data_IF_747642323323
#
_entry.id   IF_747642323323
#
_cell.length_a   1.000
_cell.length_b   1.000
_cell.length_c   1.000
_cell.angle_alpha   90.00
_cell.angle_beta   90.00
_cell.angle_gamma   90.00
#
_symmetry.space_group_name_H-M   'P 1'
#
loop_
_entity.id
_entity.type
_entity.pdbx_description
1 polymer ?
#
# COMPACT_ATOMS: atom_id res chain seq x y z
N UNK A 1 70.11 8.79 28.34
CA UNK A 1 71.87 9.46 28.43
C UNK A 1 71.55 9.69 27.07
N UNK A 2 71.68 10.95 27.19
CA UNK A 2 71.82 12.01 25.66
C UNK A 2 70.96 12.20 24.35
N UNK A 3 70.59 12.66 23.43
CA UNK A 3 71.12 14.30 23.90
C UNK A 3 71.08 15.07 22.68
N UNK A 4 70.67 16.53 23.08
CA UNK A 4 70.51 17.84 21.90
C UNK A 4 69.55 17.54 21.07
N UNK A 5 68.29 19.12 20.81
CA UNK A 5 68.81 19.92 20.59
C UNK A 5 68.20 20.41 19.78
N UNK A 6 67.11 21.02 18.78
CA UNK A 6 67.14 22.15 18.44
C UNK A 6 65.79 22.73 18.24
N UNK A 7 64.95 23.98 18.49
CA UNK A 7 63.59 24.32 18.81
C UNK A 7 63.71 26.08 18.66
N UNK A 8 63.14 26.05 17.04
CA UNK A 8 62.91 27.05 16.45
C UNK A 8 61.96 28.34 17.31
N UNK A 9 62.10 29.28 17.10
CA UNK A 9 60.98 30.77 17.22
C UNK A 9 59.35 30.20 16.56
N UNK A 10 58.17 30.30 17.13
CA UNK A 10 57.46 32.28 17.51
C UNK A 10 56.90 32.05 18.54
N UNK A 11 56.70 32.93 19.12
CA UNK A 11 54.77 33.52 19.22
C UNK A 11 54.63 33.98 20.86
N UNK A 12 55.05 35.18 21.60
CA UNK A 12 54.60 35.54 22.74
C UNK A 12 53.06 35.76 22.99
N UNK A 13 52.70 34.43 23.86
CA UNK A 13 51.39 34.34 24.35
C UNK A 13 50.77 35.13 25.57
N UNK A 14 49.29 35.50 24.63
CA UNK A 14 48.64 36.56 25.32
C UNK A 14 48.51 35.97 27.03
N UNK A 15 49.07 37.40 27.76
CA UNK A 15 48.63 37.41 29.37
C UNK A 15 47.48 37.76 29.82
N UNK A 16 46.56 37.62 30.72
CA UNK A 16 45.07 37.77 30.89
C UNK A 16 45.09 39.06 31.55
N UNK A 17 44.10 39.99 31.31
CA UNK A 17 44.22 40.93 31.85
C UNK A 17 42.89 40.72 33.03
N UNK A 18 43.68 41.02 34.52
CA UNK A 18 43.06 40.75 35.75
C UNK A 18 41.83 42.03 35.79
N UNK A 19 40.64 41.65 35.38
CA UNK A 19 39.88 42.26 35.67
C UNK A 19 38.97 42.43 37.48
N UNK A 20 39.84 43.52 37.85
CA UNK A 20 38.96 44.34 39.25
C UNK A 20 37.78 43.84 39.69
N UNK A 21 37.21 43.19 41.04
CA UNK A 21 35.74 42.87 40.91
C UNK A 21 35.20 44.47 41.80
N UNK A 22 34.93 45.39 41.21
CA UNK A 22 34.07 46.04 42.06
C UNK A 22 33.78 47.19 40.26
N UNK A 23 32.99 46.76 39.60
CA UNK A 23 32.04 47.67 38.77
C UNK A 23 30.63 47.22 39.05
N UNK A 24 30.05 48.17 40.02
CA UNK A 24 28.89 48.13 40.60
C UNK A 24 27.94 48.19 39.34
N UNK A 25 26.95 47.13 38.99
CA UNK A 25 26.54 46.66 38.59
C UNK A 25 24.66 47.62 39.19
N UNK A 26 24.81 49.20 38.66
CA UNK A 26 23.76 49.94 39.30
C UNK A 26 24.70 50.94 38.51
N UNK A 27 24.28 51.25 37.06
CA UNK A 27 24.16 52.51 36.78
C UNK A 27 24.20 52.25 34.82
N UNK A 28 22.99 51.27 35.03
CA UNK A 28 22.40 52.02 33.61
C UNK A 28 21.02 52.05 33.41
N UNK A 29 20.82 53.79 33.73
CA UNK A 29 19.73 54.62 33.48
C UNK A 29 19.42 54.32 31.87
N UNK A 30 18.53 53.46 31.42
CA UNK A 30 18.01 53.41 30.09
C UNK A 30 16.59 53.51 30.13
N UNK A 31 15.83 54.14 29.35
CA UNK A 31 14.54 54.04 29.58
C UNK A 31 14.54 53.21 28.50
N UNK A 32 14.86 51.73 28.25
CA UNK A 32 14.83 50.46 27.32
C UNK A 32 14.82 49.29 28.56
N UNK A 33 14.67 49.70 29.63
CA UNK A 33 14.85 48.77 30.67
C UNK A 33 13.45 48.05 30.91
N UNK A 34 12.46 48.89 31.11
CA UNK A 34 10.85 48.98 30.77
C UNK A 34 10.75 48.01 30.27
N UNK A 35 11.00 48.58 28.45
CA UNK A 35 10.38 48.04 27.21
C UNK A 35 11.25 46.78 26.82
N UNK A 36 12.48 46.26 27.79
CA UNK A 36 13.04 45.04 27.47
C UNK A 36 11.76 43.99 28.46
N UNK A 37 11.58 44.04 29.61
CA UNK A 37 10.74 44.07 30.07
C UNK A 37 9.49 43.37 30.20
N UNK A 38 8.85 44.50 29.62
CA UNK A 38 7.47 44.50 28.60
C UNK A 38 7.87 43.34 27.95
N UNK A 39 8.85 43.24 26.93
CA UNK A 39 8.98 42.00 25.96
C UNK A 39 9.39 40.97 26.54
N UNK A 40 9.93 40.66 27.36
CA UNK A 40 9.85 39.28 28.03
C UNK A 40 8.51 39.63 28.73
N UNK A 41 8.17 39.64 29.24
CA UNK A 41 6.67 38.92 29.52
C UNK A 41 5.66 38.68 28.77
N UNK A 42 5.06 39.34 27.41
CA UNK A 42 4.50 39.36 26.32
C UNK A 42 5.05 37.71 25.91
N UNK A 43 6.38 37.76 25.44
CA UNK A 43 6.46 36.19 25.36
C UNK A 43 6.61 35.15 26.41
N UNK A 44 6.52 35.16 27.32
CA UNK A 44 6.38 34.24 28.28
C UNK A 44 4.72 33.96 28.51
N UNK A 45 4.00 34.81 28.25
CA UNK A 45 2.75 34.54 28.54
C UNK A 45 2.24 33.71 26.47
N UNK A 46 2.68 34.16 25.76
CA UNK A 46 2.53 33.15 24.53
C UNK A 46 3.23 31.98 24.56
N UNK A 47 4.31 31.76 25.18
CA UNK A 47 5.04 30.11 25.95
C UNK A 47 3.99 29.76 26.69
N UNK A 48 3.36 30.71 27.75
CA UNK A 48 2.30 29.19 28.60
C UNK A 48 1.31 29.44 27.85
N UNK A 49 0.39 29.85 27.34
CA UNK A 49 -0.82 30.05 26.46
C UNK A 49 -0.77 28.61 25.22
N UNK A 50 0.51 28.87 24.34
CA UNK A 50 1.24 27.81 23.84
C UNK A 50 1.09 26.06 24.30
N UNK A 51 2.18 25.88 25.35
CA UNK A 51 2.09 25.11 26.62
C UNK A 51 0.60 24.77 27.04
N UNK A 52 -0.17 25.57 27.08
CA UNK A 52 -1.99 25.54 27.97
C UNK A 52 -2.52 24.46 26.72
N UNK A 53 -2.53 25.47 25.60
CA UNK A 53 -3.28 24.69 24.03
C UNK A 53 -3.10 23.52 24.11
N UNK A 54 -1.79 23.07 24.20
CA UNK A 54 -0.79 22.15 23.71
C UNK A 54 -1.05 20.80 24.96
N UNK A 55 -1.72 21.16 25.85
CA UNK A 55 -2.03 20.40 27.05
C UNK A 55 -3.34 20.75 27.35
N UNK A 56 -3.74 21.16 26.91
CA UNK A 56 -5.27 20.91 26.78
C UNK A 56 -6.17 20.28 25.31
N UNK A 57 -4.96 19.61 24.22
CA UNK A 57 -5.52 18.92 23.44
C UNK A 57 -6.39 17.40 23.95
N UNK A 58 -7.31 17.17 24.11
CA UNK A 58 -8.10 16.04 24.31
C UNK A 58 -7.18 15.33 23.10
N UNK A 59 -6.60 13.81 23.98
CA UNK A 59 -6.39 12.80 23.01
C UNK A 59 -7.64 12.39 22.48
N UNK A 60 -8.46 12.52 21.24
CA UNK A 60 -9.51 12.05 20.82
C UNK A 60 -9.10 10.87 19.88
N UNK A 61 -8.26 10.57 20.07
CA UNK A 61 -8.14 8.81 19.80
C UNK A 61 -9.03 7.94 19.86
N UNK A 62 -10.27 8.52 19.45
CA UNK A 62 -11.56 7.22 19.70
C UNK A 62 -10.73 5.90 19.27
N UNK A 63 -11.10 4.73 20.58
CA UNK A 63 -10.72 3.59 20.17
C UNK A 63 -11.64 3.03 18.24
N UNK A 64 -10.80 3.02 17.56
CA UNK A 64 -11.27 2.18 16.39
C UNK A 64 -11.34 0.88 16.67
N UNK A 65 -12.67 0.64 16.73
CA UNK A 65 -13.13 -0.99 17.29
C UNK A 65 -12.89 -1.18 15.63
N UNK A 66 -11.10 -1.98 15.17
CA UNK A 66 -11.12 -2.79 14.66
C UNK A 66 -11.69 -3.80 14.55
N UNK A 67 -13.32 -3.69 13.23
CA UNK A 67 -13.96 -5.39 14.02
C UNK A 67 -13.33 -5.86 12.25
N UNK A 68 -12.82 -7.06 12.35
CA UNK A 68 -12.09 -7.69 11.22
C UNK A 68 -13.60 -8.20 10.78
N UNK A 69 -13.00 -7.65 9.25
CA UNK A 69 -14.27 -7.91 8.33
C UNK A 69 -14.39 -9.47 7.73
N UNK A 70 -15.50 -9.81 7.60
CA UNK A 70 -15.84 -11.44 7.61
C UNK A 70 -15.69 -11.23 5.93
N UNK A 71 -14.89 -12.63 5.31
CA UNK A 71 -15.13 -11.95 4.08
C UNK A 71 -15.99 -13.68 3.47
N UNK A 72 -17.25 -13.34 2.74
CA UNK A 72 -18.22 -14.81 2.50
C UNK A 72 -17.52 -14.72 0.65
N UNK A 73 -17.42 -15.88 0.41
CA UNK A 73 -17.03 -15.59 -1.51
C UNK A 73 -18.33 -16.63 -1.72
N UNK A 74 -19.17 -16.34 -2.71
CA UNK A 74 -19.80 -17.09 -3.36
C UNK A 74 -19.55 -17.51 -4.75
N UNK A 75 -19.45 -18.61 -5.15
CA UNK A 75 -18.84 -19.18 -6.70
C UNK A 75 -19.80 -19.67 -6.85
N UNK A 76 -20.42 -19.67 -8.55
CA UNK A 76 -21.32 -20.10 -9.28
C UNK A 76 -20.63 -21.75 -10.30
N UNK A 77 -20.93 -22.77 -10.31
CA UNK A 77 -19.72 -23.13 -11.74
C UNK A 77 -20.56 -22.91 -13.13
N UNK A 78 -20.68 -23.48 -14.32
CA UNK A 78 -21.02 -22.69 -15.73
C UNK A 78 -21.94 -21.56 -15.26
N UNK A 79 -21.64 -20.93 -14.80
CA UNK A 79 -23.22 -19.30 -14.93
C UNK A 79 -22.74 -17.93 -16.04
N UNK A 80 -23.43 -18.30 -16.78
CA UNK A 80 -23.26 -17.61 -18.01
C UNK A 80 -23.46 -15.77 -17.28
N UNK A 81 -22.97 -14.69 -17.73
CA UNK A 81 -23.55 -13.43 -18.01
C UNK A 81 -24.83 -13.05 -18.16
N UNK A 82 -25.67 -13.80 -19.26
CA UNK A 82 -26.98 -13.75 -19.64
C UNK A 82 -28.05 -14.56 -18.91
N UNK A 83 -27.33 -15.22 -17.58
CA UNK A 83 -28.30 -15.65 -16.40
C UNK A 83 -28.74 -15.23 -15.56
N UNK A 84 -28.01 -13.99 -14.98
CA UNK A 84 -28.48 -13.38 -14.08
C UNK A 84 -29.47 -11.70 -14.62
N UNK A 85 -30.46 -11.81 -14.01
CA UNK A 85 -31.32 -10.55 -13.92
C UNK A 85 -30.29 -9.05 -13.86
N UNK A 86 -29.65 -8.92 -13.05
CA UNK A 86 -29.15 -7.73 -13.11
C UNK A 86 -28.00 -7.72 -14.30
N UNK A 87 -28.00 -8.63 -14.90
CA UNK A 87 -26.99 -7.74 -16.40
C UNK A 87 -28.12 -8.03 -17.37
N UNK A 88 -29.34 -8.27 -17.46
CA UNK A 88 -30.34 -8.01 -18.26
C UNK A 88 -31.00 -9.61 -18.73
N UNK A 89 -31.15 -10.36 -17.81
CA UNK A 89 -31.95 -11.50 -17.99
C UNK A 89 -33.35 -11.13 -17.37
N UNK A 90 -34.32 -11.12 -18.25
CA UNK A 90 -36.06 -11.11 -18.09
C UNK A 90 -36.64 -12.45 -17.64
N UNK A 91 -36.06 -13.41 -18.30
CA UNK A 91 -36.83 -14.68 -18.02
C UNK A 91 -36.37 -15.96 -16.70
N UNK A 92 -34.92 -15.41 -16.08
CA UNK A 92 -34.77 -16.18 -15.29
C UNK A 92 -34.97 -15.03 -13.63
N UNK A 93 -35.79 -15.13 -12.84
CA UNK A 93 -35.73 -13.99 -11.54
C UNK A 93 -34.52 -14.72 -10.93
N UNK A 94 -33.62 -13.50 -10.49
CA UNK A 94 -32.58 -13.59 -9.13
C UNK A 94 -32.55 -12.27 -8.37
N UNK A 95 -33.72 -12.58 -7.36
CA UNK A 95 -34.05 -11.40 -6.61
C UNK A 95 -33.24 -11.13 -5.52
N UNK A 96 -32.35 -12.22 -5.17
CA UNK A 96 -31.35 -12.12 -3.97
C UNK A 96 -30.01 -11.08 -4.84
N UNK A 97 -29.61 -12.18 -5.73
CA UNK A 97 -28.20 -10.91 -6.52
C UNK A 97 -28.76 -9.98 -6.76
N UNK A 98 -29.47 -9.90 -6.99
CA UNK A 98 -29.74 -8.28 -8.06
C UNK A 98 -29.86 -7.58 -6.99
N UNK A 99 -30.28 -8.19 -5.31
CA UNK A 99 -30.09 -7.08 -4.31
C UNK A 99 -28.90 -6.49 -4.14
N UNK A 100 -27.51 -7.55 -4.01
CA UNK A 100 -26.48 -7.40 -3.78
C UNK A 100 -25.79 -7.03 -4.57
N UNK A 101 -26.46 -7.06 -6.23
CA UNK A 101 -25.52 -5.82 -6.84
C UNK A 101 -26.03 -4.32 -6.83
N UNK A 102 -27.45 -4.23 -6.78
CA UNK A 102 -27.62 -3.05 -6.05
C UNK A 102 -27.39 -2.43 -4.47
N UNK A 103 -26.76 -3.35 -4.01
CA UNK A 103 -26.65 -2.81 -2.40
C UNK A 103 -25.05 -2.82 -2.37
N UNK A 104 -24.42 -3.42 -3.37
CA UNK A 104 -23.06 -3.75 -3.46
C UNK A 104 -22.65 -2.98 -4.94
N UNK A 105 -21.41 -3.71 -5.28
CA UNK A 105 -20.65 -2.86 -6.71
C UNK A 105 -20.69 -4.14 -8.06
N UNK A 106 -21.73 -4.02 -8.74
CA UNK A 106 -21.67 -4.57 -10.35
C UNK A 106 -20.42 -4.53 -10.88
N UNK A 107 -19.95 -5.69 -11.63
CA UNK A 107 -18.86 -5.23 -12.40
C UNK A 107 -19.07 -6.13 -14.01
N UNK A 108 -18.72 -5.26 -14.88
CA UNK A 108 -19.63 -5.55 -15.95
C UNK A 108 -19.12 -6.53 -16.91
N UNK A 109 -17.67 -6.13 -16.54
CA UNK A 109 -16.33 -6.90 -17.52
C UNK A 109 -15.67 -7.73 -16.87
N UNK A 110 -15.93 -8.32 -16.53
CA UNK A 110 -15.44 -9.93 -15.55
C UNK A 110 -15.71 -11.07 -16.45
N UNK A 111 -14.27 -11.72 -16.49
CA UNK A 111 -13.59 -13.03 -17.47
C UNK A 111 -13.10 -13.84 -16.65
N UNK A 112 -13.72 -14.77 -16.69
CA UNK A 112 -12.63 -15.80 -16.10
C UNK A 112 -11.55 -16.22 -16.86
N UNK A 113 -10.23 -16.49 -15.94
CA UNK A 113 -8.70 -16.86 -16.40
C UNK A 113 -8.87 -18.51 -17.54
N UNK A 114 -9.71 -18.91 -17.58
CA UNK A 114 -9.97 -19.95 -18.58
C UNK A 114 -11.43 -20.76 -18.12
N UNK A 115 -11.91 -21.09 -19.68
CA UNK A 115 -13.24 -21.75 -19.82
C UNK A 115 -13.34 -23.27 -19.17
N UNK A 116 -12.84 -23.70 -18.17
CA UNK A 116 -12.86 -25.02 -17.82
C UNK A 116 -12.61 -24.60 -16.04
N UNK A 117 -13.66 -25.65 -15.46
CA UNK A 117 -13.54 -25.67 -13.96
C UNK A 117 -12.65 -25.43 -13.29
N UNK A 118 -11.69 -26.69 -13.72
CA UNK A 118 -10.53 -27.12 -12.74
C UNK A 118 -9.48 -25.44 -13.00
N UNK A 119 -8.77 -25.21 -13.59
CA UNK A 119 -7.79 -24.11 -14.13
C UNK A 119 -8.44 -22.84 -13.80
N UNK A 120 -9.87 -22.56 -13.78
CA UNK A 120 -10.36 -21.46 -13.25
C UNK A 120 -10.50 -21.13 -11.96
N UNK A 121 -10.97 -22.26 -11.12
CA UNK A 121 -10.90 -22.46 -9.96
C UNK A 121 -9.29 -22.30 -9.27
N UNK A 122 -8.56 -23.15 -10.11
CA UNK A 122 -6.90 -22.99 -9.76
C UNK A 122 -6.22 -21.21 -9.81
N UNK A 123 -7.03 -20.39 -10.92
CA UNK A 123 -6.44 -18.98 -11.08
C UNK A 123 -7.11 -18.42 -9.91
N UNK A 124 -8.25 -18.70 -9.63
CA UNK A 124 -8.90 -17.63 -8.58
C UNK A 124 -8.30 -18.12 -7.08
N UNK A 125 -8.21 -19.43 -7.31
CA UNK A 125 -7.46 -19.43 -5.55
C UNK A 125 -6.46 -19.17 -5.17
N UNK A 126 -5.46 -19.13 -6.26
CA UNK A 126 -4.12 -18.94 -6.54
C UNK A 126 -3.82 -17.71 -6.95
N UNK A 127 -4.49 -16.86 -7.63
CA UNK A 127 -4.13 -15.74 -7.88
C UNK A 127 -3.50 -15.72 -9.16
N UNK A 128 -2.89 -16.94 -9.50
CA UNK A 128 -2.13 -17.05 -10.87
C UNK A 128 -2.81 -17.52 -12.42
N UNK A 129 -2.36 -16.87 -13.02
CA UNK A 129 -2.86 -17.64 -14.07
C UNK A 129 -2.61 -19.02 -14.31
N UNK A 130 -3.45 -19.97 -15.06
CA UNK A 130 -3.49 -21.28 -15.40
C UNK A 130 -2.62 -22.10 -15.66
N UNK A 131 -1.54 -21.54 -16.72
CA UNK A 131 0.09 -22.10 -17.26
C UNK A 131 0.80 -22.21 -15.98
N UNK A 132 0.51 -21.07 -15.43
CA UNK A 132 1.29 -21.23 -14.25
C UNK A 132 1.33 -22.00 -12.32
N UNK A 133 0.20 -21.96 -12.70
CA UNK A 133 0.36 -23.37 -11.96
C UNK A 133 -0.26 -24.89 -12.06
N UNK A 134 0.76 -24.93 -13.82
CA UNK A 134 0.59 -26.29 -14.34
C UNK A 134 -0.82 -27.25 -14.62
N UNK A 135 -1.68 -26.26 -15.07
CA UNK A 135 -3.21 -26.46 -15.57
C UNK A 135 -3.20 -25.45 -16.45
N UNK A 136 -2.60 -26.13 -17.76
CA UNK A 136 -3.36 -25.66 -19.02
C UNK A 136 -4.77 -25.44 -19.29
N UNK A 137 -5.26 -24.97 -20.14
CA UNK A 137 -6.49 -25.30 -20.75
C UNK A 137 -6.46 -25.83 -21.84
N UNK A 138 -6.13 -26.90 -21.81
CA UNK A 138 -5.96 -27.81 -22.76
C UNK A 138 -6.96 -29.00 -22.47
N UNK A 139 -7.77 -29.45 -22.79
CA UNK A 139 -8.96 -30.70 -22.81
C UNK A 139 -8.03 -31.78 -23.01
N UNK A 140 -7.00 -32.37 -22.11
CA UNK A 140 -6.14 -33.56 -22.18
C UNK A 140 -7.13 -34.98 -21.41
N UNK A 141 -7.73 -35.01 -22.39
CA UNK A 141 -8.66 -36.38 -21.50
C UNK A 141 -7.23 -37.29 -21.40
N UNK A 142 -7.20 -38.74 -20.50
CA UNK A 142 -6.42 -39.07 -19.70
C UNK A 142 -6.15 -40.56 -20.94
N UNK A 143 -6.29 -40.32 -21.96
CA UNK A 143 -6.13 -41.43 -23.45
C UNK A 143 -4.60 -40.79 -23.87
N UNK A 144 -4.07 -40.00 -23.97
CA UNK A 144 -2.54 -39.52 -24.24
C UNK A 144 -2.04 -40.55 -23.88
N UNK A 145 -1.68 -41.70 -24.70
CA UNK A 145 -0.70 -42.48 -24.40
C UNK A 145 0.41 -41.80 -24.78
N UNK A 146 1.28 -41.74 -23.89
CA UNK A 146 2.66 -41.17 -23.75
C UNK A 146 3.44 -42.58 -24.45
N UNK A 147 3.69 -42.55 -25.84
CA UNK A 147 4.61 -43.19 -26.47
C UNK A 147 5.77 -42.32 -26.31
N UNK A 148 6.62 -43.08 -25.44
CA UNK A 148 7.83 -42.61 -25.23
C UNK A 148 8.51 -43.41 -26.42
N UNK A 149 8.77 -43.24 -27.39
CA UNK A 149 9.77 -43.25 -28.61
C UNK A 149 10.64 -42.30 -28.77
N UNK A 150 12.24 -42.82 -27.92
CA UNK A 150 13.10 -42.29 -28.42
C UNK A 150 13.51 -41.07 -27.50
N UNK A 151 12.67 -40.94 -26.40
CA UNK A 151 13.10 -40.12 -25.15
C UNK A 151 12.55 -37.92 -25.30
N UNK A 152 11.80 -38.24 -26.21
CA UNK A 152 11.13 -37.27 -26.67
C UNK A 152 9.59 -37.32 -26.39
N UNK A 153 9.20 -36.40 -25.48
CA UNK A 153 7.85 -36.07 -25.10
C UNK A 153 7.03 -35.71 -25.99
N UNK A 154 6.67 -35.70 -26.96
CA UNK A 154 6.05 -35.09 -27.79
C UNK A 154 4.53 -35.50 -27.17
N UNK A 155 3.89 -33.96 -26.88
CA UNK A 155 3.19 -33.37 -26.34
C UNK A 155 2.03 -33.34 -27.47
N UNK A 156 0.63 -34.48 -27.44
CA UNK A 156 -0.09 -34.57 -29.08
C UNK A 156 -0.78 -33.31 -28.95
N UNK A 157 -0.72 -32.28 -29.42
CA UNK A 157 -1.67 -31.22 -29.50
C UNK A 157 -2.24 -31.60 -31.02
N UNK A 158 -3.58 -31.27 -30.69
CA UNK A 158 -4.67 -31.70 -31.20
C UNK A 158 -4.86 -30.40 -32.08
N UNK A 159 -4.26 -30.57 -33.64
CA UNK A 159 -4.76 -29.16 -34.30
C UNK A 159 -6.18 -29.22 -34.29
N UNK A 160 -6.28 -27.79 -33.70
CA UNK A 160 -8.01 -27.83 -34.02
C UNK A 160 -7.65 -26.23 -35.08
N UNK A 161 -8.43 -27.14 -36.38
CA UNK A 161 -9.42 -26.86 -37.63
C UNK A 161 -9.98 -25.27 -37.36
N UNK A 162 -9.23 -24.39 -36.68
CA UNK A 162 -10.09 -23.39 -36.88
C UNK A 162 -10.21 -22.39 -38.31
N UNK A 163 -11.25 -23.16 -38.79
CA UNK A 163 -12.37 -22.43 -39.92
C UNK A 163 -12.26 -21.02 -39.31
N UNK A 164 -11.86 -19.90 -39.78
CA UNK A 164 -12.18 -18.33 -39.34
C UNK A 164 -13.40 -17.54 -39.39
N UNK A 165 -14.60 -18.46 -39.02
CA UNK A 165 -15.93 -18.52 -39.43
C UNK A 165 -16.71 -17.96 -38.06
N UNK A 166 -16.15 -18.70 -36.84
CA UNK A 166 -16.98 -18.30 -35.68
C UNK A 166 -16.20 -17.25 -34.61
N UNK A 167 -15.72 -15.92 -35.25
CA UNK A 167 -15.58 -15.08 -34.36
C UNK A 167 -16.42 -13.93 -34.91
N UNK A 168 -17.61 -14.33 -35.36
CA UNK A 168 -18.16 -13.20 -35.52
C UNK A 168 -19.73 -13.20 -34.85
N UNK A 169 -19.58 -13.94 -33.94
CA UNK A 169 -21.02 -14.10 -32.98
C UNK A 169 -20.82 -13.51 -32.13
N UNK A 170 -19.78 -12.34 -31.53
CA UNK A 170 -19.99 -11.66 -30.16
C UNK A 170 -19.68 -9.95 -30.56
N UNK A 171 -20.62 -9.44 -31.71
CA UNK A 171 -21.03 -8.29 -31.36
C UNK A 171 -22.63 -8.33 -31.92
N UNK A 172 -23.40 -8.21 -30.87
CA UNK A 172 -24.77 -7.68 -30.32
C UNK A 172 -25.16 -7.39 -29.37
#
# INVERSE_FOLDING_TARGET
MEEKEAKHIVSPVCVPTVISPTQKFGDLNAPNAEMIWQQISHWTCLVKALIFGLLLQPLMTQPSIITQPNFVLLLADDLGIGDVGCYGNDTIRTPNIDRLAREGVKLTQHITAAPLCTPSRAAFLTGRYPIRSGLPCTVEWPLSITLLLNGTVLYGGQERNESATDMKAHED
#
